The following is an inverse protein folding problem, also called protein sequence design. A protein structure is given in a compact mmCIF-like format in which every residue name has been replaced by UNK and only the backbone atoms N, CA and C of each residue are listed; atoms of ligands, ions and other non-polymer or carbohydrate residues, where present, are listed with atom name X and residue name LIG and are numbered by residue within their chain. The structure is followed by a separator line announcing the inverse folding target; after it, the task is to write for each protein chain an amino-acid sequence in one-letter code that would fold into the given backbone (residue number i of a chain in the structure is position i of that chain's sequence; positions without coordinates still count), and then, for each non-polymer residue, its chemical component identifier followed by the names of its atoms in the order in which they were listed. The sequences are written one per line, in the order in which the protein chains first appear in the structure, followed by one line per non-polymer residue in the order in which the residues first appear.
data_IF_802944904997
#
_entry.id   IF_802944904997
#
_cell.length_a   1.000
_cell.length_b   1.000
_cell.length_c   1.000
_cell.angle_alpha   90.00
_cell.angle_beta   90.00
_cell.angle_gamma   90.00
#
_symmetry.space_group_name_H-M   'P 1'
#
loop_
_entity.id
_entity.type
_entity.pdbx_description
1 polymer ?
#
# COMPACT_ATOMS: atom_id res chain seq x y z
N UNK A 1 -6.58 -11.63 -0.66
CA UNK A 1 -5.69 -10.77 -0.79
C UNK A 1 -6.18 -9.87 -0.37
N UNK A 2 -4.81 -8.53 0.70
CA UNK A 2 -5.31 -7.52 0.82
C UNK A 2 -4.72 -5.97 -0.53
N UNK A 3 -5.19 -4.94 -0.41
CA UNK A 3 -4.01 -4.46 -1.42
C UNK A 3 -2.71 -4.03 -0.68
N UNK A 4 -1.73 -3.98 -0.92
CA UNK A 4 -0.53 -3.09 -0.46
C UNK A 4 -0.77 -1.38 -1.07
N UNK A 5 -0.40 -0.42 -0.53
CA UNK A 5 -0.23 1.05 -0.84
C UNK A 5 0.50 0.68 -2.22
N UNK A 6 0.42 1.49 -3.08
CA UNK A 6 1.12 1.68 -4.20
C UNK A 6 0.88 2.98 -5.13
N UNK A 7 2.02 3.44 -6.27
CA UNK A 7 2.10 5.08 -6.45
C UNK A 7 1.09 4.64 -8.21
N UNK A 8 0.87 3.51 -8.29
CA UNK A 8 -0.28 3.26 -9.61
C UNK A 8 -1.29 3.87 -9.36
N UNK A 9 -2.19 4.79 -9.84
CA UNK A 9 -3.02 5.30 -10.23
C UNK A 9 -4.26 4.68 -11.23
N UNK A 10 -4.13 3.22 -11.82
CA UNK A 10 -4.91 2.56 -12.76
C UNK A 10 -5.65 1.55 -11.57
N UNK A 11 -6.22 0.92 -12.22
CA UNK A 11 -7.39 0.23 -12.24
C UNK A 11 -6.54 -1.16 -10.73
N UNK A 12 -6.87 -1.79 -9.99
CA UNK A 12 -6.20 -2.86 -9.92
C UNK A 12 -7.40 -4.27 -9.46
N UNK A 13 -6.41 -5.74 -9.50
CA UNK A 13 -7.73 -6.93 -9.75
C UNK A 13 -7.50 -6.85 -8.28
N UNK A 14 -8.37 -7.60 -7.90
CA UNK A 14 -8.34 -8.44 -6.31
C UNK A 14 -8.98 -9.86 -6.50
N UNK A 15 -8.45 -11.03 -5.99
CA UNK A 15 -8.87 -12.09 -5.98
C UNK A 15 -9.17 -12.22 -4.66
N UNK A 16 -10.33 -12.87 -4.65
CA UNK A 16 -11.17 -13.25 -3.27
C UNK A 16 -11.42 -15.00 -3.43
N UNK A 17 -10.76 -15.38 -2.36
CA UNK A 17 -11.69 -17.46 -2.48
C UNK A 17 -12.53 -16.96 -1.80
N UNK A 18 -13.87 -17.66 -2.46
CA UNK A 18 -14.91 -17.68 -1.41
C UNK A 18 -15.78 -18.59 -1.73
N UNK A 19 -15.83 -19.76 -0.63
CA UNK A 19 -16.54 -20.84 -0.22
C UNK A 19 -17.67 -20.76 0.57
N UNK A 20 -18.41 -21.87 0.32
CA UNK A 20 -20.02 -22.14 1.23
C UNK A 20 -20.07 -23.28 1.03
N UNK A 21 -20.90 -24.09 2.18
CA UNK A 21 -20.89 -25.35 2.37
C UNK A 21 -21.68 -25.71 1.66
N UNK A 22 -22.77 -24.43 1.13
CA UNK A 22 -24.43 -24.89 0.42
C UNK A 22 -23.39 -23.99 -1.02
N UNK A 23 -24.13 -23.36 -1.51
CA UNK A 23 -23.78 -22.58 -2.64
C UNK A 23 -23.61 -21.21 -2.32
N UNK A 24 -22.50 -20.90 -3.29
CA UNK A 24 -22.65 -19.17 -3.08
C UNK A 24 -23.47 -18.66 -4.13
N UNK A 25 -24.58 -17.94 -3.57
CA UNK A 25 -25.37 -17.05 -4.53
C UNK A 25 -24.61 -16.49 -5.90
N UNK A 26 -25.09 -16.24 -7.15
CA UNK A 26 -24.55 -15.54 -8.01
C UNK A 26 -25.91 -14.62 -8.99
N UNK A 27 -25.47 -14.03 -9.95
CA UNK A 27 -26.37 -12.93 -10.61
C UNK A 27 -26.62 -11.89 -9.77
N UNK A 28 -27.48 -11.18 -9.94
CA UNK A 28 -27.58 -10.08 -9.50
C UNK A 28 -27.51 -9.88 -7.78
N UNK A 29 -27.37 -11.05 -7.25
CA UNK A 29 -26.96 -11.14 -5.48
C UNK A 29 -25.62 -11.90 -5.00
N UNK A 30 -24.81 -11.88 -6.21
CA UNK A 30 -23.95 -12.32 -5.91
C UNK A 30 -22.91 -11.77 -5.83
N UNK A 31 -21.48 -12.08 -5.33
CA UNK A 31 -20.39 -11.85 -4.89
C UNK A 31 -19.83 -10.21 -5.22
N UNK A 32 -19.54 -9.19 -4.35
CA UNK A 32 -18.87 -7.77 -4.63
C UNK A 32 -18.33 -7.57 -4.46
N UNK A 33 -17.17 -6.90 -5.03
CA UNK A 33 -16.11 -5.88 -4.21
C UNK A 33 -16.59 -4.07 -3.80
N UNK A 34 -16.85 -3.73 -2.84
CA UNK A 34 -17.32 -2.55 -2.59
C UNK A 34 -16.41 -1.75 -2.46
N UNK A 35 -16.22 -0.60 -2.96
CA UNK A 35 -15.12 0.72 -2.91
C UNK A 35 -15.35 2.22 -3.08
N UNK A 36 -14.65 2.75 -2.81
CA UNK A 36 -14.37 4.21 -2.48
C UNK A 36 -13.36 4.95 -2.11
N UNK A 37 -13.10 6.07 -2.26
CA UNK A 37 -12.40 7.06 -1.63
C UNK A 37 -12.37 7.10 -0.34
N UNK A 38 -12.15 7.52 0.89
CA UNK A 38 -12.43 7.73 1.74
C UNK A 38 -12.96 9.10 2.16
N UNK A 39 -13.09 9.98 1.05
CA UNK A 39 -13.66 11.11 0.88
C UNK A 39 -15.09 11.13 0.37
N UNK A 40 -15.40 9.93 -0.27
CA UNK A 40 -16.80 9.87 -0.91
C UNK A 40 -17.79 9.20 -0.01
N UNK A 41 -19.12 9.93 -0.10
CA UNK A 41 -19.93 9.66 1.06
C UNK A 41 -20.68 8.37 0.77
N UNK A 42 -20.61 7.27 -0.06
CA UNK A 42 -21.25 6.21 -0.59
C UNK A 42 -20.13 5.30 -1.38
N UNK A 43 -20.01 3.89 -1.14
CA UNK A 43 -19.46 3.10 -1.46
C UNK A 43 -20.24 2.77 -3.27
N UNK A 44 -19.18 2.00 -3.88
CA UNK A 44 -19.62 2.24 -5.27
C UNK A 44 -19.52 0.58 -5.47
N UNK A 45 -19.65 -0.26 -6.83
CA UNK A 45 -18.91 -1.95 -6.23
C UNK A 45 -18.79 -2.28 -7.65
N UNK A 46 -17.93 -3.78 -8.02
CA UNK A 46 -17.84 -4.74 -9.23
C UNK A 46 -18.40 -5.65 -8.47
N UNK A 47 -19.16 -6.32 -9.73
CA UNK A 47 -19.47 -7.43 -9.68
C UNK A 47 -18.24 -8.49 -10.05
N UNK A 48 -17.97 -9.62 -9.72
CA UNK A 48 -16.88 -10.72 -10.34
C UNK A 48 -17.06 -10.59 -11.88
N UNK A 49 -16.37 -10.15 -12.58
CA UNK A 49 -16.49 -10.46 -14.07
C UNK A 49 -15.96 -11.88 -14.40
N UNK A 50 -15.15 -12.57 -13.52
CA UNK A 50 -14.35 -13.60 -13.91
C UNK A 50 -14.69 -14.54 -12.61
N UNK A 51 -15.04 -15.80 -12.81
CA UNK A 51 -15.01 -16.86 -11.42
C UNK A 51 -13.86 -18.26 -12.05
N UNK A 52 -13.01 -18.80 -11.39
CA UNK A 52 -12.47 -19.85 -11.78
C UNK A 52 -12.27 -20.98 -10.43
N UNK A 53 -13.57 -21.70 -10.19
CA UNK A 53 -13.33 -22.61 -9.11
C UNK A 53 -14.27 -21.62 -8.18
N UNK A 54 -13.44 -21.08 -7.29
CA UNK A 54 -13.55 -20.39 -5.76
C UNK A 54 -13.32 -19.41 -5.70
N UNK A 55 -12.05 -18.90 -6.66
CA UNK A 55 -11.54 -17.71 -7.14
C UNK A 55 -12.49 -16.52 -7.62
N UNK A 56 -12.97 -15.29 -7.01
CA UNK A 56 -13.43 -14.98 -7.69
C UNK A 56 -12.47 -12.94 -7.75
N UNK A 57 -12.37 -12.80 -9.00
CA UNK A 57 -11.63 -11.80 -9.18
C UNK A 57 -12.77 -10.70 -9.40
N UNK A 58 -11.81 -9.57 -8.75
CA UNK A 58 -12.87 -8.15 -8.72
C UNK A 58 -11.97 -7.20 -9.77
N UNK A 59 -12.05 -5.82 -10.19
CA UNK A 59 -11.65 -5.07 -10.24
C UNK A 59 -12.19 -3.35 -9.89
N UNK A 60 -10.70 -3.03 -8.93
CA UNK A 60 -11.26 -1.78 -8.93
C UNK A 60 -11.12 -0.65 -9.19
N UNK A 61 -11.82 0.07 -9.98
CA UNK A 61 -12.23 0.44 -11.40
C UNK A 61 -11.62 2.15 -10.77
N UNK A 62 -10.35 2.56 -10.76
CA UNK A 62 -9.75 4.53 -10.38
C UNK A 62 -10.96 5.30 -11.62
N UNK A 63 -11.13 4.41 -12.65
CA UNK A 63 -12.18 5.60 -13.68
C UNK A 63 -13.44 6.33 -12.82
N UNK A 64 -14.45 4.88 -12.40
CA UNK A 64 -15.81 5.01 -12.14
C UNK A 64 -15.28 6.05 -10.47
N UNK A 65 -14.57 6.19 -9.74
CA UNK A 65 -14.67 7.09 -8.54
C UNK A 65 -13.60 8.28 -9.19
N UNK A 66 -14.04 8.84 -10.62
CA UNK A 66 -13.23 9.74 -11.07
C UNK A 66 -11.91 10.19 -11.22
N UNK A 67 -10.91 8.92 -11.26
CA UNK A 67 -9.95 9.16 -10.54
C UNK A 67 -9.18 9.41 -9.39
N UNK A 68 -7.82 9.03 -9.35
CA UNK A 68 -7.13 8.74 -8.24
C UNK A 68 -6.02 9.53 -8.04
N UNK A 69 -5.27 9.98 -7.26
CA UNK A 69 -4.03 10.95 -6.80
C UNK A 69 -3.05 10.54 -5.88
N UNK A 70 -1.72 11.03 -6.10
CA UNK A 70 -0.75 10.84 -4.63
C UNK A 70 -1.61 11.28 -3.68
N UNK A 71 -1.84 10.59 -2.13
CA UNK A 71 -2.76 10.66 -1.04
C UNK A 71 -4.01 10.53 -1.29
N UNK A 72 -4.34 9.73 -1.99
CA UNK A 72 -5.85 8.92 -2.23
C UNK A 72 -5.84 7.89 -1.15
N UNK A 73 -6.78 8.07 -0.03
CA UNK A 73 -6.91 6.37 0.31
C UNK A 73 -8.35 6.41 -0.05
N UNK A 74 -8.28 4.53 -0.78
CA UNK A 74 -9.22 3.65 -0.86
C UNK A 74 -9.79 2.88 0.01
N UNK A 75 -10.84 3.06 0.84
CA UNK A 75 -11.78 2.09 1.40
C UNK A 75 -12.17 0.76 0.69
N UNK A 76 -12.00 -0.13 0.80
CA UNK A 76 -12.80 -1.35 0.05
C UNK A 76 -12.72 -2.66 0.94
N UNK A 77 -13.95 -3.31 0.56
CA UNK A 77 -14.41 -4.91 1.52
C UNK A 77 -15.16 -5.58 0.35
N UNK A 78 -14.85 -6.69 0.36
CA UNK A 78 -15.80 -8.24 -0.51
C UNK A 78 -16.75 -8.59 0.50
N UNK A 79 -18.08 -8.24 -0.59
CA UNK A 79 -19.58 -9.31 0.27
C UNK A 79 -19.73 -10.71 -0.59
N UNK A 80 -20.30 -10.75 0.09
CA UNK A 80 -20.93 -12.90 -0.63
C UNK A 80 -22.12 -13.14 0.01
N UNK A 81 -22.98 -13.96 -0.59
CA UNK A 81 -23.94 -14.47 0.77
C UNK A 81 -23.96 -16.06 0.02
N UNK A 82 -24.85 -16.97 0.46
CA UNK A 82 -24.99 -17.71 0.33
C UNK A 82 -26.71 -18.08 -0.46
N UNK A 83 -27.29 -19.49 -0.88
CA UNK A 83 -28.45 -18.75 -1.25
C UNK A 83 -29.65 -19.23 -0.76
N UNK A 84 -29.57 -18.99 0.73
CA UNK A 84 -30.85 -18.92 2.05
C UNK A 84 -30.75 -16.99 2.46
N UNK A 85 -29.47 -16.75 1.82
CA UNK A 85 -29.17 -15.11 2.03
C UNK A 85 -28.60 -14.60 2.98
N UNK A 86 -27.72 -15.42 3.85
CA UNK A 86 -26.68 -15.43 4.72
C UNK A 86 -25.32 -15.35 3.93
N UNK A 87 -25.32 -13.52 4.90
CA UNK A 87 -24.27 -12.43 4.26
C UNK A 87 -22.96 -13.06 5.14
N UNK A 88 -21.79 -12.83 4.34
CA UNK A 88 -20.33 -13.03 4.67
C UNK A 88 -19.64 -11.35 4.21
N UNK A 89 -18.66 -11.03 4.95
CA UNK A 89 -17.94 -10.26 4.15
C UNK A 89 -16.43 -9.58 4.82
N UNK A 90 -15.95 -9.41 4.03
CA UNK A 90 -14.13 -9.04 3.86
C UNK A 90 -13.97 -8.46 3.92
N UNK A 91 -13.15 -7.18 4.86
CA UNK A 91 -13.15 -7.70 6.65
C UNK A 91 -14.48 -7.86 7.51
N UNK A 92 -14.67 -8.60 8.14
CA UNK A 92 -16.12 -9.03 8.90
C UNK A 92 -17.41 -8.15 9.28
N UNK A 93 -18.30 -8.00 9.97
CA UNK A 93 -18.61 -7.33 10.24
C UNK A 93 -19.84 -6.29 9.42
N UNK A 94 -19.46 -6.45 7.97
CA UNK A 94 -21.03 -5.72 7.43
C UNK A 94 -22.04 -6.71 7.25
N UNK A 95 -22.91 -6.10 7.06
CA UNK A 95 -24.31 -6.70 7.07
C UNK A 95 -25.08 -6.45 5.59
N UNK A 96 -26.25 -7.23 5.60
CA UNK A 96 -27.58 -6.56 4.62
C UNK A 96 -27.37 -7.94 3.70
N UNK A 97 -28.20 -8.16 2.92
CA UNK A 97 -28.61 -9.18 1.73
C UNK A 97 -29.48 -8.55 0.77
N UNK A 98 -29.12 -9.51 -0.55
CA UNK A 98 -30.28 -9.08 -1.59
C UNK A 98 -29.72 -7.56 -2.11
N UNK A 99 -28.98 -6.94 -2.65
CA UNK A 99 -27.39 -8.05 -2.33
C UNK A 99 -26.45 -7.78 -1.19
N UNK A 100 -25.44 -8.50 -1.18
CA UNK A 100 -25.17 -8.68 -0.14
C UNK A 100 -24.20 -7.57 0.39
N UNK A 101 -23.75 -7.18 1.99
CA UNK A 101 -23.23 -6.20 2.14
C UNK A 101 -23.27 -4.68 1.73
N UNK A 102 -24.56 -4.27 1.91
CA UNK A 102 -25.05 -3.35 1.80
C UNK A 102 -24.66 -2.40 2.80
N UNK A 103 -24.65 -2.65 3.82
CA UNK A 103 -23.71 -1.97 5.19
C UNK A 103 -22.85 -2.23 5.29
N UNK A 104 -21.85 -1.57 4.81
CA UNK A 104 -19.93 -1.82 5.20
C UNK A 104 -19.46 -2.55 6.08
N UNK A 105 -18.17 -3.03 6.65
CA UNK A 105 -17.77 -3.14 8.34
C UNK A 105 -17.06 -1.92 8.59
N UNK A 106 -17.52 -1.89 10.03
CA UNK A 106 -16.83 -0.81 10.81
C UNK A 106 -15.36 -0.60 10.09
N UNK A 107 -14.61 -1.38 10.20
CA UNK A 107 -13.40 -1.04 9.53
C UNK A 107 -13.23 -2.01 8.29
N UNK A 108 -13.62 -1.46 7.42
CA UNK A 108 -12.94 -1.72 5.79
C UNK A 108 -11.26 -1.96 5.36
N UNK A 109 -11.13 -2.58 4.72
CA UNK A 109 -9.71 -2.53 4.26
C UNK A 109 -9.77 -1.07 3.74
N UNK A 110 -8.69 -0.75 3.28
CA UNK A 110 -7.87 0.51 2.67
C UNK A 110 -6.05 0.45 2.23
N UNK A 111 -6.04 0.91 1.69
CA UNK A 111 -4.62 1.38 0.41
C UNK A 111 -4.62 2.65 0.24
N UNK A 112 -3.42 3.09 0.24
CA UNK A 112 -2.76 4.80 -0.07
C UNK A 112 -2.49 4.83 -1.31
N UNK A 113 -2.68 5.97 -2.25
CA UNK A 113 -2.00 5.92 -3.40
C UNK A 113 -0.75 6.88 -3.23
N UNK A 114 0.47 6.23 -2.82
CA UNK A 114 1.88 6.94 -2.25
C UNK A 114 2.53 7.91 -3.69
N UNK A 115 3.19 8.22 -3.56
CA UNK A 115 4.44 9.02 -3.92
C UNK A 115 5.48 7.94 -4.87
N UNK A 116 6.01 7.88 -6.23
CA UNK A 116 6.70 6.96 -6.44
C UNK A 116 8.18 7.94 -6.35
N UNK A 117 9.71 6.99 -6.04
CA UNK A 117 10.74 7.71 -5.92
C UNK A 117 11.51 6.90 -6.99
N UNK A 118 12.40 7.49 -7.40
CA UNK A 118 13.18 6.77 -8.81
C UNK A 118 14.13 8.20 -9.21
N UNK A 119 15.40 7.21 -9.74
CA UNK A 119 16.64 8.68 -10.14
C UNK A 119 17.75 8.53 -8.44
N UNK A 120 17.86 9.89 -8.60
CA UNK A 120 19.36 10.87 -7.53
C UNK A 120 18.41 11.65 -7.13
N UNK A 121 18.65 11.09 -6.05
CA UNK A 121 18.24 12.00 -4.14
C UNK A 121 19.75 12.68 -3.82
N UNK A 122 19.33 13.49 -3.49
CA UNK A 122 21.01 14.02 -2.38
C UNK A 122 20.88 14.04 -0.83
N UNK A 123 21.33 13.73 -0.04
CA UNK A 123 21.14 13.78 1.72
C UNK A 123 22.20 14.28 2.17
N UNK A 124 21.95 15.16 2.94
CA UNK A 124 22.60 16.41 3.37
C UNK A 124 22.06 17.86 4.07
N UNK A 125 22.96 18.57 4.05
CA UNK A 125 22.37 19.88 5.07
C UNK A 125 22.15 20.32 3.21
N UNK A 126 21.21 21.02 2.93
CA UNK A 126 20.77 21.70 1.39
C UNK A 126 20.37 20.75 0.34
N UNK A 127 20.09 19.29 1.11
CA UNK A 127 20.17 18.24 -0.09
C UNK A 127 18.48 17.96 -0.08
N UNK A 128 18.06 17.16 -1.20
CA UNK A 128 16.78 16.76 -0.92
C UNK A 128 16.28 15.52 0.28
N UNK A 129 17.09 15.58 1.11
CA UNK A 129 17.16 14.80 2.54
C UNK A 129 18.03 15.13 3.25
N UNK A 130 17.45 15.91 4.48
CA UNK A 130 18.32 16.30 5.55
C UNK A 130 19.32 15.16 6.42
N UNK A 131 19.05 13.41 6.37
CA UNK A 131 19.96 12.87 7.16
C UNK A 131 19.37 11.48 6.57
N UNK A 132 19.82 10.07 6.57
CA UNK A 132 19.67 9.03 6.35
C UNK A 132 18.27 8.77 7.05
N UNK A 133 18.20 9.07 7.94
CA UNK A 133 17.11 9.07 9.12
C UNK A 133 15.69 9.48 8.26
N UNK A 134 15.60 10.64 7.80
CA UNK A 134 14.49 11.07 7.00
C UNK A 134 14.55 10.16 5.29
N UNK A 135 15.31 9.29 5.00
CA UNK A 135 15.54 8.82 3.42
C UNK A 135 14.44 7.49 4.05
N UNK A 136 14.94 7.07 5.16
CA UNK A 136 14.27 5.53 5.88
C UNK A 136 13.26 5.76 5.65
N UNK A 137 12.54 6.90 6.52
CA UNK A 137 10.99 7.29 6.41
C UNK A 137 10.29 7.02 4.88
N UNK A 138 11.35 8.18 4.50
CA UNK A 138 10.72 8.27 2.89
C UNK A 138 10.38 7.06 1.62
N UNK A 139 11.27 6.29 2.00
CA UNK A 139 10.89 4.42 1.31
C UNK A 139 9.94 4.01 2.27
N UNK A 140 9.45 4.30 3.71
CA UNK A 140 8.86 3.13 3.95
C UNK A 140 7.38 2.94 3.05
N UNK A 141 6.78 2.20 3.14
CA UNK A 141 6.03 1.34 2.25
C UNK A 141 4.87 2.60 2.51
N UNK A 142 4.51 2.77 3.57
CA UNK A 142 3.32 3.75 3.99
C UNK A 142 3.40 5.54 3.55
N UNK A 143 4.83 5.73 2.86
CA UNK A 143 4.92 6.79 2.47
C UNK A 143 5.16 7.32 0.74
N UNK A 144 5.97 6.02 0.19
CA UNK A 144 6.18 5.85 -1.02
C UNK A 144 6.10 4.72 -1.66
N UNK A 145 6.34 4.27 -2.62
CA UNK A 145 6.99 3.26 -3.53
C UNK A 145 8.30 3.66 -4.44
N UNK A 146 9.21 2.65 -4.70
CA UNK A 146 9.96 2.58 -5.51
C UNK A 146 9.63 1.92 -7.26
N UNK A 147 9.65 3.33 -7.69
CA UNK A 147 9.52 2.87 -9.26
C UNK A 147 10.29 2.59 -10.45
N UNK A 148 11.62 2.73 -9.80
CA UNK A 148 12.93 2.47 -10.42
C UNK A 148 14.90 2.96 -9.46
N UNK A 149 15.32 2.30 -10.18
CA UNK A 149 16.48 2.47 -9.54
C UNK A 149 16.79 3.70 -8.81
N UNK A 150 16.67 3.77 -7.35
CA UNK A 150 17.00 5.12 -6.71
C UNK A 150 18.24 5.22 -6.05
N UNK A 151 19.03 6.21 -6.23
CA UNK A 151 20.25 6.84 -6.07
C UNK A 151 20.11 7.87 -4.48
N UNK A 152 20.57 7.26 -3.36
CA UNK A 152 20.71 8.45 -1.90
C UNK A 152 22.56 8.74 -2.05
N UNK A 153 22.98 10.11 -2.73
CA UNK A 153 24.24 10.25 -2.85
C UNK A 153 24.47 11.48 -1.44
N UNK A 154 25.60 10.66 -0.51
CA UNK A 154 25.37 11.76 0.59
C UNK A 154 26.79 12.82 0.18
N UNK A 155 25.99 14.20 0.47
CA UNK A 155 27.06 15.31 0.43
C UNK A 155 27.84 15.49 0.94
N UNK A 156 28.80 16.80 1.27
CA UNK A 156 30.04 16.94 2.35
C UNK A 156 29.92 17.10 3.34
N UNK A 157 27.68 17.75 2.95
CA UNK A 157 27.38 18.43 3.98
C UNK A 157 26.66 17.58 5.11
N UNK A 158 26.42 16.10 4.86
CA UNK A 158 25.68 14.92 5.41
C UNK A 158 26.81 15.25 6.84
N UNK A 159 25.96 15.33 8.36
CA UNK A 159 26.29 14.92 9.75
C UNK A 159 25.57 13.80 10.15
N UNK A 160 26.32 13.08 10.17
CA UNK A 160 25.49 11.53 11.13
C UNK A 160 25.23 11.95 12.49
N UNK A 161 25.49 13.19 12.87
CA UNK A 161 25.29 13.44 14.11
C UNK A 161 23.55 14.00 14.07
N UNK A 162 22.71 14.18 13.11
CA UNK A 162 21.39 14.64 12.68
C UNK A 162 20.65 13.57 12.97
N UNK A 163 21.25 12.36 12.96
CA UNK A 163 20.32 10.85 12.77
C UNK A 163 19.24 10.71 13.90
N UNK A 164 18.83 9.44 13.85
CA UNK A 164 18.08 9.44 14.63
C UNK A 164 18.17 8.03 14.83
N UNK A 165 19.18 7.01 15.53
CA UNK A 165 18.97 5.88 16.04
C UNK A 165 18.32 4.50 16.37
N UNK A 166 18.05 3.05 16.26
CA UNK A 166 18.63 3.25 14.78
C UNK A 166 18.59 3.73 13.51
N UNK A 167 18.81 3.63 12.64
CA UNK A 167 17.92 3.99 11.62
C UNK A 167 17.58 2.63 11.02
N UNK A 168 16.91 2.60 10.66
CA UNK A 168 15.52 1.32 10.38
C UNK A 168 15.28 1.82 8.95
N UNK A 169 16.05 0.69 7.58
CA UNK A 169 15.40 0.60 6.53
C UNK A 169 14.08 -0.44 6.47
N UNK A 170 12.98 -0.25 6.31
CA UNK A 170 12.03 -1.17 6.34
C UNK A 170 11.88 -1.61 4.79
N UNK A 171 11.18 -2.85 4.42
CA UNK A 171 11.23 -3.36 3.17
C UNK A 171 10.04 -2.34 2.88
N UNK A 172 10.87 -2.11 1.57
CA UNK A 172 10.35 -0.38 0.55
C UNK A 172 9.38 -1.47 -0.72
N UNK A 173 8.01 -0.83 -1.15
CA UNK A 173 7.35 -1.38 -2.49
C UNK A 173 8.51 -0.92 -3.26
N UNK A 174 8.45 -2.31 -4.36
CA UNK A 174 8.75 -2.53 -5.58
C UNK A 174 9.93 -3.27 -5.75
N UNK A 175 10.52 -3.49 -7.22
CA UNK A 175 12.13 -4.40 -7.49
C UNK A 175 12.83 -3.84 -7.82
N UNK A 176 12.78 -3.03 -7.64
CA UNK A 176 14.31 -1.80 -7.30
C UNK A 176 15.05 -2.14 -6.76
N UNK A 177 16.54 -1.44 -7.14
CA UNK A 177 17.69 -1.21 -5.95
C UNK A 177 17.49 0.21 -5.66
N UNK A 178 17.70 0.26 -4.14
CA UNK A 178 17.97 1.34 -3.44
C UNK A 178 19.14 1.66 -3.18
N UNK A 179 20.49 2.78 -3.55
CA UNK A 179 22.06 2.31 -3.17
C UNK A 179 22.08 3.74 -2.36
N UNK A 180 22.87 3.85 -1.32
CA UNK A 180 23.58 4.78 -0.50
C UNK A 180 24.89 5.03 -0.87
N UNK A 181 25.25 6.45 -1.72
CA UNK A 181 26.98 6.50 -1.52
C UNK A 181 27.24 8.20 -1.12
N UNK A 182 28.67 8.26 -1.37
CA UNK A 182 29.09 9.03 -0.92
C UNK A 182 28.97 9.81 -2.32
N UNK A 183 29.24 11.24 -2.34
CA UNK A 183 29.73 12.11 -3.18
C UNK A 183 30.98 12.18 -3.33
N UNK A 184 30.98 12.22 -4.65
CA UNK A 184 32.47 11.88 -5.11
C UNK A 184 33.32 13.32 -4.83
N UNK A 185 34.22 12.56 -3.95
CA UNK A 185 35.67 13.49 -3.40
C UNK A 185 35.49 13.28 -2.22
N UNK A 186 33.82 12.62 -1.22
CA UNK A 186 33.74 12.91 -0.11
C UNK A 186 33.79 11.18 0.45
N UNK A 187 35.14 10.84 1.35
CA UNK A 187 35.11 9.76 2.00
C UNK A 187 34.16 9.83 2.73
N UNK A 188 33.01 8.79 2.86
CA UNK A 188 31.99 8.65 3.59
C UNK A 188 32.59 7.40 4.55
N UNK A 189 32.87 7.59 5.85
CA UNK A 189 32.18 6.61 6.29
C UNK A 189 31.33 6.16 7.29
N UNK A 190 30.66 5.14 6.92
CA UNK A 190 29.65 4.79 7.67
C UNK A 190 30.12 3.61 8.51
N UNK A 191 30.35 4.36 9.82
CA UNK A 191 30.34 3.37 11.03
C UNK A 191 29.91 2.70 11.62
N UNK A 192 29.30 1.71 11.66
CA UNK A 192 28.16 0.83 13.13
C UNK A 192 28.94 1.75 14.27
N UNK A 193 28.12 1.97 14.76
CA UNK A 193 28.09 2.52 16.23
C UNK A 193 28.33 1.34 16.80
N UNK A 194 29.69 1.19 17.32
CA UNK A 194 29.54 -0.21 18.27
C UNK A 194 28.65 -0.19 19.76
N UNK A 195 28.21 -1.16 19.29
CA UNK A 195 27.20 -1.93 20.78
C UNK A 195 27.75 -1.37 21.94
N UNK A 196 28.95 -0.43 22.48
CA UNK A 196 29.14 -0.33 23.84
C UNK A 196 29.39 -1.39 24.55
N UNK A 197 30.56 -1.69 23.69
CA UNK A 197 31.76 -2.61 24.49
C UNK A 197 32.85 -1.50 24.56
N UNK A 198 32.50 -1.34 25.79
CA UNK A 198 33.96 -0.07 26.40
C UNK A 198 35.50 -0.82 26.57
N UNK A 199 35.97 -0.47 25.65
CA UNK A 199 37.42 -1.10 26.55
C UNK A 199 38.42 0.08 26.38
N UNK A 200 39.43 -0.01 27.53
CA UNK A 200 39.91 1.24 27.94
C UNK A 200 41.02 1.14 26.85
#
# INVERSE_FOLDING_TARGET
TVFSNTSSTGNRSLVATITDAGVVQTGANGPRLYYKKSTDPSYIFDNAPSVLGDDYTFTLNTGTLGGVTTGTIIQYYVAAQDVSANTSTNPSGGIGSNPPGTTPPGAPNSYTVVPSLSGVYTVGAGGDYGNLTAVANAINPSNAAITGHTWFELLSTYNSASETYPIVFSQFIGDWNVTIFPQTGVVGRITEGDPGTGNP
#
